data_IF_990924001328
#
_entry.id   IF_990924001328
#
_cell.length_a   1.000
_cell.length_b   1.000
_cell.length_c   1.000
_cell.angle_alpha   90.00
_cell.angle_beta   90.00
_cell.angle_gamma   90.00
#
_symmetry.space_group_name_H-M   'P 1'
#
loop_
_entity.id
_entity.type
_entity.pdbx_description
1 polymer ?
#
# COMPACT_ATOMS: atom_id res chain seq x y z
N UNK A 1 -8.08 -3.66 -4.35
CA UNK A 1 -6.85 -2.91 -5.41
C UNK A 1 -5.60 -3.69 -4.74
N UNK A 2 -5.33 -3.92 -3.50
CA UNK A 2 -4.49 -4.63 -3.10
C UNK A 2 -4.11 -6.22 -3.42
N UNK A 3 -5.78 -7.11 -3.06
CA UNK A 3 -5.74 -8.33 -3.86
C UNK A 3 -5.45 -8.28 -5.44
N UNK A 4 -5.73 -7.22 -6.49
CA UNK A 4 -5.35 -7.32 -7.72
C UNK A 4 -3.79 -7.16 -7.76
N UNK A 5 -2.93 -6.52 -7.18
CA UNK A 5 -1.99 -5.67 -7.05
C UNK A 5 -0.86 -7.39 -6.78
N UNK A 6 -1.27 -8.25 -6.06
CA UNK A 6 -0.96 -9.70 -5.13
C UNK A 6 -0.57 -9.47 -4.21
N UNK A 7 -0.13 -8.44 -3.12
CA UNK A 7 0.29 -7.87 -1.67
C UNK A 7 -0.96 -7.81 -0.90
N UNK A 8 -2.21 -8.63 -0.98
CA UNK A 8 -2.83 -8.97 -0.32
C UNK A 8 -3.49 -10.58 -0.44
N UNK A 9 -2.64 -11.46 0.45
CA UNK A 9 -2.91 -12.75 0.13
C UNK A 9 -4.26 -13.31 0.94
N UNK A 10 -4.36 -12.62 1.97
CA UNK A 10 -5.11 -13.49 2.71
C UNK A 10 -6.44 -13.18 2.03
N UNK A 11 -6.64 -11.68 1.49
CA UNK A 11 -7.84 -11.40 1.20
C UNK A 11 -9.23 -10.75 1.48
N UNK A 12 -8.49 -10.47 3.10
CA UNK A 12 -9.94 -10.30 3.27
C UNK A 12 -10.73 -8.69 3.74
N UNK A 13 -11.60 -8.96 3.17
CA UNK A 13 -12.79 -7.34 3.37
C UNK A 13 -13.39 -7.15 4.56
N UNK A 14 -12.98 -6.91 5.59
CA UNK A 14 -13.55 -6.64 6.24
C UNK A 14 -14.32 -5.34 6.72
N UNK A 15 -14.08 -3.87 5.95
CA UNK A 15 -14.12 -2.96 6.13
C UNK A 15 -13.07 -2.16 7.56
N UNK A 16 -12.64 -3.22 8.08
CA UNK A 16 -11.53 -3.08 9.52
C UNK A 16 -9.96 -3.00 8.81
N UNK A 17 -9.49 -1.50 8.97
CA UNK A 17 -7.65 -1.66 8.99
C UNK A 17 -6.83 -2.08 10.28
N UNK A 18 -7.12 -3.74 10.41
CA UNK A 18 -5.96 -4.57 10.63
C UNK A 18 -4.62 -4.85 10.60
N UNK A 19 -4.09 -5.66 11.11
CA UNK A 19 -2.84 -5.88 10.78
C UNK A 19 -2.38 -6.08 9.63
N UNK A 20 -3.63 -6.82 9.22
CA UNK A 20 -3.44 -7.85 7.95
C UNK A 20 -3.16 -6.70 6.32
N UNK A 21 -4.45 -5.91 6.41
CA UNK A 21 -4.52 -4.79 5.81
C UNK A 21 -3.05 -3.48 5.64
N UNK A 22 -2.68 -3.57 7.09
CA UNK A 22 -1.51 -2.80 7.32
C UNK A 22 -0.31 -3.72 6.43
N UNK A 23 0.05 -4.42 6.64
CA UNK A 23 1.36 -5.47 6.29
C UNK A 23 0.97 -5.15 4.58
N UNK A 24 0.00 -5.44 3.81
CA UNK A 24 -0.76 -5.74 2.85
C UNK A 24 -0.47 -3.64 1.97
N UNK A 25 -0.45 -3.07 2.84
CA UNK A 25 -0.40 -1.62 2.52
C UNK A 25 1.54 -1.73 2.76
N UNK A 26 2.06 -2.16 3.77
CA UNK A 26 3.35 -2.19 4.05
C UNK A 26 4.15 -3.19 2.14
N UNK A 27 3.85 -4.15 2.15
CA UNK A 27 3.59 -4.74 0.37
C UNK A 27 3.70 -3.84 -0.89
N UNK A 28 2.53 -3.35 -0.77
CA UNK A 28 2.31 -2.37 -1.81
C UNK A 28 3.07 -0.97 -1.76
N UNK A 29 3.35 -0.45 -0.64
CA UNK A 29 4.43 0.77 -0.80
C UNK A 29 6.00 -0.01 -1.31
N UNK A 30 6.39 -0.79 -0.51
CA UNK A 30 7.70 -1.69 -1.20
C UNK A 30 7.86 -1.93 -2.78
N UNK A 31 6.64 -2.42 -3.22
CA UNK A 31 6.22 -2.73 -4.58
C UNK A 31 6.80 -1.30 -5.05
N UNK A 32 5.75 -0.11 -4.58
CA UNK A 32 5.67 0.77 -5.35
C UNK A 32 6.94 2.01 -4.98
N UNK A 33 7.97 1.34 -4.24
CA UNK A 33 9.02 2.29 -3.31
C UNK A 33 9.42 3.56 -4.24
N UNK A 34 9.61 3.45 -5.80
CA UNK A 34 10.33 5.21 -6.29
C UNK A 34 9.40 6.07 -6.16
N UNK A 35 7.83 6.00 -6.29
CA UNK A 35 6.79 6.68 -6.36
C UNK A 35 6.42 7.18 -4.66
N UNK A 36 6.40 6.15 -3.88
CA UNK A 36 5.84 6.42 -2.51
C UNK A 36 6.46 6.69 -1.54
N UNK A 37 7.84 5.74 -1.02
CA UNK A 37 8.81 5.66 -0.61
C UNK A 37 9.94 7.39 -0.89
N UNK A 38 10.86 6.44 -1.77
CA UNK A 38 12.04 7.36 -1.84
C UNK A 38 11.59 8.89 -1.67
N UNK A 39 10.44 9.40 -2.15
CA UNK A 39 9.99 10.82 -2.54
C UNK A 39 10.18 11.63 -0.61
N UNK A 40 9.72 10.67 -0.02
CA UNK A 40 10.17 10.89 1.48
C UNK A 40 11.01 10.84 1.73
N UNK A 41 11.91 10.47 1.72
CA UNK A 41 13.22 9.97 1.93
C UNK A 41 13.11 8.54 2.97
N UNK A 42 11.70 7.69 2.53
CA UNK A 42 11.75 6.81 3.11
C UNK A 42 12.46 5.06 2.51
N UNK A 43 13.25 4.03 3.44
CA UNK A 43 13.69 2.83 2.83
C UNK A 43 12.62 1.67 3.07
N UNK A 44 11.36 1.59 3.75
CA UNK A 44 10.76 0.77 4.00
C UNK A 44 9.07 0.88 4.21
N UNK A 45 8.31 0.01 3.83
CA UNK A 45 6.96 0.19 3.92
C UNK A 45 6.65 0.37 5.41
N UNK A 46 5.73 1.77 5.32
CA UNK A 46 4.97 2.16 6.83
C UNK A 46 4.19 1.80 7.56
N UNK A 47 2.60 1.20 6.30
CA UNK A 47 1.77 0.82 6.23
C UNK A 47 0.96 1.99 6.54
N UNK A 48 0.97 3.03 6.57
CA UNK A 48 0.24 3.96 6.42
C UNK A 48 -0.37 4.79 4.85
N UNK A 49 -1.54 4.97 5.01
CA UNK A 49 -2.17 5.52 3.85
C UNK A 49 -2.04 6.72 3.92
N UNK A 50 -0.91 7.50 3.40
CA UNK A 50 -0.38 8.63 3.30
C UNK A 50 -0.46 9.38 2.06
N UNK A 51 -0.75 10.97 1.44
CA UNK A 51 -0.80 11.58 0.48
C UNK A 51 -0.15 10.46 -1.16
N UNK A 52 1.43 10.14 -0.62
CA UNK A 52 2.09 9.73 -1.76
C UNK A 52 1.18 8.10 -2.02
N UNK A 53 1.08 7.33 -0.92
CA UNK A 53 0.36 6.07 -1.35
C UNK A 53 -0.86 6.42 -1.67
N UNK A 54 -1.84 6.97 -1.44
CA UNK A 54 -3.05 7.09 -2.23
C UNK A 54 -2.99 7.96 -3.42
N UNK A 55 -2.33 8.68 -3.66
CA UNK A 55 -2.10 9.17 -5.39
C UNK A 55 -1.34 8.05 -5.81
N UNK A 56 -0.75 7.14 -5.39
CA UNK A 56 -0.74 5.73 -6.34
C UNK A 56 -1.37 5.40 -6.69
N UNK A 57 -2.27 4.70 -5.28
CA UNK A 57 -3.78 3.91 -5.88
C UNK A 57 -4.88 4.90 -6.13
N UNK A 58 -4.97 5.96 -6.30
CA UNK A 58 -5.86 6.55 -7.12
C UNK A 58 -4.99 6.75 -9.12
N UNK A 59 -4.15 6.47 -9.44
CA UNK A 59 -3.30 6.17 -10.13
C UNK A 59 -3.46 5.22 -10.73
N UNK A 60 -3.76 3.53 -9.82
CA UNK A 60 -4.11 2.71 -10.45
C UNK A 60 -5.54 2.14 -10.66
N UNK A 61 -6.09 3.44 -10.22
CA UNK A 61 -7.92 2.88 -10.26
C UNK A 61 -8.28 3.75 -11.38
N UNK A 62 -7.69 4.53 -12.15
CA UNK A 62 -7.99 5.45 -13.46
C UNK A 62 -7.87 4.06 -14.49
#
# INVERSE_FOLDING_TARGET
>A
LLLKEGVYPEGLITGFFGNLTKQAVIRFQEKYADEVLKPLGLTSGTGLVGPSTRAKINQLLK
#
